data_IF_557090196610
#
_entry.id   IF_557090196610
#
_cell.length_a   1.000
_cell.length_b   1.000
_cell.length_c   1.000
_cell.angle_alpha   90.00
_cell.angle_beta   90.00
_cell.angle_gamma   90.00
#
_symmetry.space_group_name_H-M   'P 1'
#
loop_
_entity.id
_entity.type
_entity.pdbx_description
1 polymer ?
#
# COMPACT_ATOMS: atom_id res chain seq x y z
N UNK A 1 1.87 9.13 -9.95
CA UNK A 1 0.44 9.27 -9.38
C UNK A 1 0.16 7.80 -9.00
N UNK A 2 -0.33 7.76 -7.45
CA UNK A 2 -0.47 5.99 -6.99
C UNK A 2 -1.48 5.93 -7.88
N UNK A 3 -2.16 4.60 -8.23
CA UNK A 3 -2.97 3.86 -8.40
C UNK A 3 -3.99 4.25 -8.04
N UNK A 4 -3.95 4.04 -6.54
CA UNK A 4 -5.24 3.99 -5.27
C UNK A 4 -5.39 5.44 -4.91
N UNK A 5 -6.82 5.72 -4.49
CA UNK A 5 -6.77 6.81 -3.56
C UNK A 5 -7.06 6.48 -2.04
N UNK A 6 -7.09 7.22 -0.91
CA UNK A 6 -7.53 7.09 -0.11
C UNK A 6 -8.54 6.72 0.70
N UNK A 7 -8.73 5.69 1.27
CA UNK A 7 -10.60 5.48 1.64
C UNK A 7 -10.40 4.01 0.65
N UNK A 8 -9.46 3.20 -0.75
CA UNK A 8 -10.17 2.68 -1.22
C UNK A 8 -9.45 1.30 -0.67
N UNK A 9 -10.75 0.56 -0.84
CA UNK A 9 -10.14 -1.06 -0.70
C UNK A 9 -9.50 -1.37 -1.41
N UNK A 10 -8.07 -2.44 -0.88
CA UNK A 10 -7.20 -2.76 -1.95
C UNK A 10 -6.83 -4.53 -0.90
N UNK A 11 -6.33 -5.22 -1.99
CA UNK A 11 -5.85 -6.43 -1.31
C UNK A 11 -5.03 -6.80 -1.85
N UNK A 12 -3.98 -7.69 -1.57
CA UNK A 12 -2.77 -8.46 -1.97
C UNK A 12 -3.15 -9.23 -3.08
N UNK A 13 -2.49 -9.43 -4.25
CA UNK A 13 -2.31 -10.17 -5.48
C UNK A 13 -2.36 -11.52 -5.24
N UNK A 14 -1.49 -12.15 -3.98
CA UNK A 14 -1.85 -13.25 -3.51
C UNK A 14 -2.74 -13.96 -2.82
N UNK A 15 -3.64 -13.23 -2.75
CA UNK A 15 -5.29 -13.30 -1.81
C UNK A 15 -4.87 -12.92 -0.16
N UNK A 16 -5.44 -12.34 0.56
CA UNK A 16 -5.24 -11.87 1.88
C UNK A 16 -6.46 -11.42 2.41
N UNK A 17 -6.44 -10.25 3.34
CA UNK A 17 -7.28 -9.61 3.83
C UNK A 17 -7.49 -8.37 2.97
N UNK A 18 -8.66 -7.68 2.90
CA UNK A 18 -8.71 -6.28 2.56
C UNK A 18 -8.94 -5.13 3.50
N UNK A 19 -7.87 -4.61 2.52
CA UNK A 19 -7.11 -3.46 3.33
C UNK A 19 -7.60 -1.76 2.67
N UNK A 20 -8.05 -1.10 3.41
CA UNK A 20 -8.05 0.38 3.49
C UNK A 20 -7.18 1.18 2.83
N UNK A 21 -6.66 2.38 2.04
CA UNK A 21 -5.66 2.62 2.30
C UNK A 21 -5.75 4.00 2.88
N UNK A 22 -4.93 4.30 3.61
CA UNK A 22 -4.51 4.99 4.67
C UNK A 22 -3.76 5.99 4.62
N UNK A 23 -2.54 5.98 3.94
CA UNK A 23 -1.82 7.02 3.39
C UNK A 23 -0.63 6.17 2.17
N UNK A 24 -0.21 7.30 1.45
CA UNK A 24 0.98 7.06 0.49
C UNK A 24 1.98 6.91 1.36
N UNK A 25 3.37 6.47 0.93
CA UNK A 25 4.58 6.27 1.16
C UNK A 25 5.03 6.62 -0.30
N UNK A 26 5.02 8.02 -0.70
CA UNK A 26 5.43 8.32 -1.75
C UNK A 26 6.61 8.23 -1.38
N UNK A 27 8.01 7.60 -1.57
CA UNK A 27 9.40 8.02 -1.03
C UNK A 27 9.75 9.02 -1.80
N UNK A 28 9.57 10.67 -1.44
CA UNK A 28 10.72 11.65 -1.79
C UNK A 28 11.82 11.18 -1.39
N UNK A 29 12.19 10.65 -2.46
CA UNK A 29 13.83 10.15 -1.86
C UNK A 29 14.69 11.87 -2.52
N UNK A 30 14.16 12.64 -1.36
CA UNK A 30 15.16 13.69 -1.94
C UNK A 30 16.56 13.27 -1.84
N UNK A 31 17.32 12.79 -2.68
CA UNK A 31 18.57 13.57 -2.65
C UNK A 31 19.89 11.77 -2.17
N UNK A 32 19.59 11.12 -2.69
CA UNK A 32 20.59 9.85 -2.85
C UNK A 32 19.84 8.67 -3.56
N UNK A 33 20.29 8.21 -4.60
CA UNK A 33 20.78 7.23 -5.39
C UNK A 33 20.57 6.85 -6.37
N UNK A 34 21.07 7.11 -7.66
CA UNK A 34 21.61 6.91 -8.68
C UNK A 34 20.67 5.98 -9.65
N UNK A 35 20.23 6.23 -10.84
CA UNK A 35 20.12 5.29 -11.95
C UNK A 35 19.50 4.28 -11.92
N UNK A 36 18.08 3.87 -12.18
CA UNK A 36 17.27 3.20 -13.03
C UNK A 36 16.39 2.12 -12.34
N UNK A 37 15.12 2.50 -12.11
CA UNK A 37 14.30 1.49 -12.23
C UNK A 37 12.19 1.91 -11.33
N UNK A 38 11.40 1.92 -12.14
CA UNK A 38 10.27 2.78 -12.33
C UNK A 38 9.72 3.38 -10.78
N UNK A 39 9.37 4.50 -10.36
CA UNK A 39 8.42 5.04 -9.66
C UNK A 39 7.89 3.95 -7.99
N UNK A 40 9.19 4.05 -7.64
CA UNK A 40 8.44 2.52 -6.55
C UNK A 40 7.47 3.16 -5.52
N UNK A 41 6.32 3.40 -5.94
CA UNK A 41 5.01 3.94 -4.97
C UNK A 41 5.01 2.64 -3.93
N UNK A 42 5.13 3.11 -2.26
CA UNK A 42 4.37 2.09 -1.71
C UNK A 42 2.73 2.54 -0.88
N UNK A 43 2.01 1.60 -0.60
CA UNK A 43 0.52 2.13 0.03
C UNK A 43 0.78 1.76 1.09
N UNK A 44 0.35 2.54 2.10
CA UNK A 44 0.04 2.42 3.06
C UNK A 44 -1.71 1.53 3.79
N UNK A 45 -1.59 0.36 3.98
CA UNK A 45 -3.27 -0.52 4.24
C UNK A 45 -3.50 -0.66 5.24
N UNK A 46 -4.58 -0.50 5.48
CA UNK A 46 -5.11 -0.60 7.50
C UNK A 46 -6.13 -1.84 7.20
N UNK A 47 -6.24 -2.63 8.00
CA UNK A 47 -7.32 -3.80 8.14
C UNK A 47 -7.43 -3.88 9.26
N UNK A 48 -8.57 -4.28 10.26
CA UNK A 48 -8.98 -5.06 11.24
C UNK A 48 -8.70 -6.36 11.36
N UNK A 49 -7.92 -6.90 11.73
CA UNK A 49 -6.67 -8.02 12.35
C UNK A 49 -8.33 -8.98 13.61
N UNK A 50 -8.82 -9.75 13.56
CA UNK A 50 -9.72 -10.25 14.18
C UNK A 50 -8.70 -11.23 15.29
N UNK A 51 -7.85 -11.49 15.10
CA UNK A 51 -6.78 -12.48 16.05
C UNK A 51 -6.53 -11.39 17.25
N UNK A 52 -5.48 -10.30 16.84
CA UNK A 52 -5.19 -9.21 17.82
C UNK A 52 -6.43 -8.70 17.85
N UNK A 53 -7.61 -9.02 17.58
CA UNK A 53 -8.78 -7.82 18.09
C UNK A 53 -8.20 -5.95 17.73
N UNK A 54 -7.33 -5.94 16.51
CA UNK A 54 -6.97 -4.00 16.37
C UNK A 54 -6.65 -4.08 15.01
N UNK A 55 -6.83 -2.97 14.78
CA UNK A 55 -6.14 -2.44 13.46
C UNK A 55 -4.75 -2.67 13.32
N UNK A 56 -4.52 -3.01 12.37
CA UNK A 56 -2.91 -3.52 11.58
C UNK A 56 -2.95 -2.69 10.42
N UNK A 57 -1.42 -1.75 10.27
CA UNK A 57 -0.88 -0.93 9.10
C UNK A 57 -0.15 -1.95 8.27
N UNK A 58 -0.12 -2.52 7.12
CA UNK A 58 1.04 -3.15 6.34
C UNK A 58 1.94 -1.83 5.04
N UNK A 59 2.78 -2.17 4.51
CA UNK A 59 3.59 -1.53 3.68
C UNK A 59 3.47 -2.59 2.55
N UNK A 60 2.84 -2.35 1.24
CA UNK A 60 2.68 -3.13 0.35
C UNK A 60 3.19 -2.49 -0.69
N UNK A 61 3.91 -2.73 -1.75
CA UNK A 61 4.42 -2.01 -3.36
C UNK A 61 3.12 -1.79 -4.14
N UNK A 62 2.87 -0.60 -4.44
CA UNK A 62 1.64 -0.48 -5.44
C UNK A 62 1.37 -1.55 -6.75
N UNK A 63 2.30 -2.35 -7.03
CA UNK A 63 2.21 -3.43 -8.13
C UNK A 63 1.64 -4.61 -7.50
N UNK A 64 1.77 -4.72 -6.11
CA UNK A 64 1.66 -6.28 -5.65
C UNK A 64 0.14 -5.94 -4.86
N UNK A 65 -0.30 -4.77 -5.33
CA UNK A 65 -1.80 -4.96 -4.46
C UNK A 65 -3.15 -4.95 -5.76
N UNK A 66 -4.05 -4.87 -5.95
CA UNK A 66 -5.70 -4.86 -6.43
C UNK A 66 -6.44 -4.11 -5.83
N UNK A 67 -7.27 -3.13 -6.61
CA UNK A 67 -8.60 -2.74 -6.17
C UNK A 67 -9.52 -3.40 -5.90
N UNK A 68 -10.57 -3.39 -4.70
CA UNK A 68 -11.15 -4.33 -4.80
C UNK A 68 -12.63 -3.21 -4.67
N UNK A 69 -14.16 -3.57 -4.98
CA UNK A 69 -15.31 -2.83 -4.78
C UNK A 69 -16.00 -2.83 -3.59
#
# INVERSE_FOLDING_TARGET
MSKFKIGDKIQHLSGGPVMVVKEYEQALLSEQLTRGTGANTYVIGEWYDEGEKKFVNQRFHEDTLQKVD
#
